data_IF_095994427700
#
_entry.id   IF_095994427700
#
_cell.length_a   1.000
_cell.length_b   1.000
_cell.length_c   1.000
_cell.angle_alpha   90.00
_cell.angle_beta   90.00
_cell.angle_gamma   90.00
#
_symmetry.space_group_name_H-M   'P 1'
#
loop_
_entity.id
_entity.type
_entity.pdbx_description
1 polymer ?
#
# COMPACT_ATOMS: atom_id res chain seq x y z
N UNK A 1 -11.15 -49.39 -7.73
CA UNK A 1 -11.24 -48.17 -7.85
C UNK A 1 -9.49 -47.57 -7.15
N UNK A 2 -9.02 -46.40 -7.67
CA UNK A 2 -7.75 -46.14 -6.88
C UNK A 2 -7.92 -45.22 -6.01
N UNK A 3 -7.29 -45.10 -4.86
CA UNK A 3 -7.22 -43.97 -4.44
C UNK A 3 -5.94 -43.05 -4.46
N UNK A 4 -5.96 -42.00 -5.36
CA UNK A 4 -4.71 -41.06 -5.29
C UNK A 4 -5.08 -39.94 -4.38
N UNK A 5 -3.55 -39.89 -3.86
CA UNK A 5 -2.84 -39.33 -2.85
C UNK A 5 -3.67 -37.85 -2.63
N UNK A 6 -4.11 -37.35 -2.12
CA UNK A 6 -4.60 -35.87 -2.08
C UNK A 6 -3.18 -35.39 -2.33
N UNK A 7 -3.20 -33.96 -3.18
CA UNK A 7 -2.17 -33.32 -3.61
C UNK A 7 -2.25 -32.16 -2.01
N UNK A 8 -1.24 -32.67 -1.11
CA UNK A 8 -0.84 -31.95 -0.54
C UNK A 8 -1.06 -30.41 -0.74
N UNK A 9 -1.68 -29.33 -1.15
CA UNK A 9 -1.46 -28.41 -1.76
C UNK A 9 -0.41 -27.51 -0.16
N UNK A 10 0.93 -27.42 -0.31
CA UNK A 10 1.24 -26.67 0.16
C UNK A 10 1.15 -24.81 0.08
N UNK A 11 0.14 -24.44 0.91
CA UNK A 11 0.20 -23.10 0.62
C UNK A 11 1.47 -22.34 0.10
N UNK A 12 1.92 -21.92 -1.18
CA UNK A 12 2.92 -20.93 -1.72
C UNK A 12 2.66 -19.74 -0.88
N UNK A 13 3.71 -19.82 -0.04
CA UNK A 13 3.91 -18.95 1.25
C UNK A 13 4.52 -17.46 0.31
N UNK A 14 3.31 -16.50 0.01
CA UNK A 14 3.34 -15.33 -0.82
C UNK A 14 4.06 -14.89 -0.86
N UNK A 15 5.24 -14.68 -1.75
CA UNK A 15 6.86 -13.54 -1.10
C UNK A 15 5.79 -11.92 -1.07
N UNK A 16 5.47 -11.53 -0.19
CA UNK A 16 5.19 -10.17 -0.09
C UNK A 16 5.91 -9.42 -0.58
N UNK A 17 5.55 -8.73 -1.95
CA UNK A 17 6.64 -7.62 -2.75
C UNK A 17 6.17 -6.75 -1.80
N UNK A 18 7.33 -5.54 -1.65
CA UNK A 18 7.48 -4.39 -1.29
C UNK A 18 7.54 -3.44 -2.35
N UNK A 19 6.47 -2.55 -2.56
CA UNK A 19 6.66 -1.16 -3.78
C UNK A 19 6.96 -0.16 -2.53
N UNK A 20 7.63 0.65 -3.38
CA UNK A 20 7.81 2.05 -2.53
C UNK A 20 8.42 3.47 -3.45
N UNK A 21 7.49 4.45 -3.45
CA UNK A 21 7.84 5.65 -4.65
C UNK A 21 7.44 6.93 -3.57
N UNK A 22 7.66 8.00 -4.14
CA UNK A 22 8.01 9.35 -3.85
C UNK A 22 6.62 10.06 -4.54
N UNK A 23 5.42 10.83 -3.73
CA UNK A 23 4.90 11.70 -4.69
C UNK A 23 5.78 13.50 -4.08
N UNK A 24 5.82 13.40 -5.51
CA UNK A 24 6.27 14.83 -6.05
C UNK A 24 5.14 15.74 -6.39
N UNK A 25 5.24 16.93 -6.36
CA UNK A 25 4.50 18.13 -6.59
C UNK A 25 5.17 19.19 -7.19
N UNK A 26 4.71 19.47 -8.48
CA UNK A 26 5.10 20.61 -9.24
C UNK A 26 4.25 22.10 -9.13
N UNK A 27 3.09 21.83 -8.34
CA UNK A 27 2.12 23.05 -8.12
C UNK A 27 3.07 24.03 -7.35
N UNK A 28 2.86 24.84 -7.07
CA UNK A 28 3.19 25.99 -6.41
C UNK A 28 2.53 25.80 -4.99
N UNK A 29 1.46 26.33 -4.92
CA UNK A 29 0.27 26.12 -3.82
C UNK A 29 0.61 24.67 -2.98
N UNK A 30 0.48 23.64 -3.86
CA UNK A 30 0.68 22.39 -2.88
C UNK A 30 2.24 21.88 -2.20
N UNK A 31 3.00 22.92 -2.77
CA UNK A 31 4.91 22.96 -2.06
C UNK A 31 4.50 23.91 -1.13
N UNK A 32 3.56 24.47 -0.72
CA UNK A 32 3.15 25.09 0.22
C UNK A 32 2.60 25.08 0.94
N UNK A 33 2.20 23.73 0.88
CA UNK A 33 1.22 23.33 2.09
C UNK A 33 1.74 22.67 3.41
N UNK A 34 0.97 23.01 4.31
CA UNK A 34 1.96 22.49 5.44
C UNK A 34 1.51 20.95 5.95
N UNK A 35 3.04 20.37 6.43
CA UNK A 35 2.53 18.82 6.84
C UNK A 35 1.48 18.81 7.45
N UNK A 36 0.20 19.20 8.08
CA UNK A 36 -0.53 19.13 8.19
C UNK A 36 -1.69 18.27 6.91
N UNK A 37 -1.85 19.43 6.36
CA UNK A 37 -2.15 19.42 4.74
C UNK A 37 -2.19 18.29 3.78
N UNK A 38 -0.57 17.84 4.05
CA UNK A 38 -0.26 16.69 3.16
C UNK A 38 -0.44 15.62 3.99
N UNK A 39 -0.12 15.22 5.08
CA UNK A 39 -1.19 14.45 6.07
C UNK A 39 -2.42 13.67 5.84
N UNK A 40 -3.46 15.14 5.58
CA UNK A 40 -4.47 14.98 5.07
C UNK A 40 -4.66 13.90 3.32
N UNK A 41 -3.96 14.61 2.33
CA UNK A 41 -4.02 13.61 1.43
C UNK A 41 -3.26 12.35 1.78
N UNK A 42 -2.51 12.05 2.28
CA UNK A 42 -1.50 11.22 2.38
C UNK A 42 -2.08 9.52 3.00
N UNK A 43 -2.90 10.20 3.91
CA UNK A 43 -3.95 9.28 4.96
C UNK A 43 -5.06 8.85 4.08
N UNK A 44 -5.66 9.81 3.23
CA UNK A 44 -6.35 9.28 2.39
C UNK A 44 -6.23 8.00 1.24
N UNK A 45 -4.69 8.57 1.00
CA UNK A 45 -4.41 7.31 0.21
C UNK A 45 -3.88 6.04 0.87
N UNK A 46 -3.25 5.95 2.13
CA UNK A 46 -3.07 4.91 2.62
C UNK A 46 -4.37 4.24 3.09
N UNK A 47 -5.54 4.67 3.49
CA UNK A 47 -6.80 4.22 3.99
C UNK A 47 -7.45 3.69 2.66
N UNK A 48 -7.01 4.22 1.17
CA UNK A 48 -7.51 3.28 0.23
C UNK A 48 -7.36 2.14 -0.03
N UNK A 49 -5.52 1.98 0.01
CA UNK A 49 -4.73 0.90 0.30
C UNK A 49 -4.88 -0.09 1.54
N UNK A 50 -5.25 0.48 2.72
CA UNK A 50 -5.43 -0.54 3.82
C UNK A 50 -6.89 -1.28 4.26
N UNK A 51 -7.81 -0.11 3.79
CA UNK A 51 -9.05 -0.59 4.17
C UNK A 51 -10.28 0.28 3.06
N UNK A 52 -9.78 0.06 2.52
CA UNK A 52 -11.04 0.92 0.94
C UNK A 52 -10.69 -0.12 -0.40
N UNK A 53 -10.98 0.24 -1.31
CA UNK A 53 -10.93 -0.62 -2.64
C UNK A 53 -10.08 -1.42 -3.01
N UNK A 54 -9.11 -1.25 -1.93
CA UNK A 54 -7.69 -1.88 -2.75
C UNK A 54 -7.48 -2.65 -1.75
N UNK A 55 -7.91 -3.13 -0.56
CA UNK A 55 -7.39 -3.71 0.71
C UNK A 55 -7.08 -4.85 0.06
N UNK A 56 -7.49 -5.86 -0.71
CA UNK A 56 -7.65 -7.36 -1.44
C UNK A 56 -6.14 -7.41 -1.91
N UNK A 57 -5.60 -6.08 -2.28
CA UNK A 57 -4.32 -6.57 -2.84
C UNK A 57 -3.09 -6.12 -2.50
N UNK A 58 -3.36 -5.07 -1.04
CA UNK A 58 -2.00 -4.76 -0.45
C UNK A 58 -2.40 -5.00 1.42
N UNK A 59 -1.14 -6.15 1.61
CA UNK A 59 -1.00 -6.39 3.23
C UNK A 59 -1.13 -5.08 4.17
N UNK A 60 -0.47 -4.33 3.76
CA UNK A 60 0.27 -3.20 4.68
C UNK A 60 0.93 -2.01 3.44
N UNK A 61 0.04 -0.97 3.76
CA UNK A 61 0.42 0.52 3.38
C UNK A 61 1.07 1.46 4.46
N UNK A 62 2.04 2.35 4.10
CA UNK A 62 2.67 3.14 5.08
C UNK A 62 3.12 4.35 4.38
N UNK A 63 2.75 5.52 4.75
CA UNK A 63 3.36 6.58 4.27
C UNK A 63 3.95 7.53 5.11
N UNK A 64 5.18 8.62 4.75
CA UNK A 64 5.66 8.89 5.28
C UNK A 64 6.20 10.60 4.99
N UNK A 65 5.88 11.23 5.66
CA UNK A 65 5.83 13.02 4.96
C UNK A 65 7.56 13.63 5.23
N UNK A 66 8.50 13.87 4.06
CA UNK A 66 9.75 14.09 4.57
C UNK A 66 9.22 15.74 4.50
N UNK A 67 10.44 16.40 5.23
CA UNK A 67 10.74 17.77 5.68
C UNK A 67 11.88 17.74 5.06
N UNK A 68 12.07 18.85 4.56
CA UNK A 68 13.41 19.94 4.34
C UNK A 68 13.90 19.82 5.70
#
# INVERSE_FOLDING_TARGET
MSNRPGVKTTPVNGTHLTISDTLSTTNIIMANWSNAMWRNVVSRAVRMLTSGPFKSHFFSATATIGGN
#
